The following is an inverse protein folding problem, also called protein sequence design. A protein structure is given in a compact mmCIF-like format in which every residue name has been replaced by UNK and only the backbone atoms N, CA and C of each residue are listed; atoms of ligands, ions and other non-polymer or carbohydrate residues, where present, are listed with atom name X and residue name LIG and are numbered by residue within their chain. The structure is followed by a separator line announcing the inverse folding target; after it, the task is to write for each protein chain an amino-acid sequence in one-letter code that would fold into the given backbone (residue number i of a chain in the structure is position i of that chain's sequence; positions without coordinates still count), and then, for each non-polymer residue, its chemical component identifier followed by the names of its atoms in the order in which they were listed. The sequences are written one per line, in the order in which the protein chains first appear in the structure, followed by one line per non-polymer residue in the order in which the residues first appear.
data_IF_175087326100
#
_entry.id   IF_175087326100
#
_cell.length_a   1.000
_cell.length_b   1.000
_cell.length_c   1.000
_cell.angle_alpha   90.00
_cell.angle_beta   90.00
_cell.angle_gamma   90.00
#
_symmetry.space_group_name_H-M   'P 1'
#
loop_
_entity.id
_entity.type
_entity.pdbx_description
1 polymer ?
#
# COMPACT_ATOMS: atom_id res chain seq x y z
N UNK A 1 -19.43 -24.49 -4.71
CA UNK A 1 -18.78 -23.63 -5.46
C UNK A 1 -18.42 -22.44 -3.95
N UNK A 2 -17.13 -22.32 -4.02
CA UNK A 2 -17.16 -21.44 -2.64
C UNK A 2 -17.53 -20.06 -2.62
N UNK A 3 -18.39 -19.49 -1.44
CA UNK A 3 -18.97 -18.83 -1.17
C UNK A 3 -18.37 -17.32 -1.53
N UNK A 4 -17.69 -16.79 -2.13
CA UNK A 4 -16.79 -15.66 -1.94
C UNK A 4 -17.87 -14.71 -1.28
N UNK A 5 -17.14 -13.93 -0.61
CA UNK A 5 -17.76 -12.24 -0.08
C UNK A 5 -17.83 -11.36 -1.14
N UNK A 6 -19.10 -10.84 -1.59
CA UNK A 6 -19.20 -9.71 -2.39
C UNK A 6 -18.99 -8.07 -1.96
N UNK A 7 -18.48 -7.41 -2.90
CA UNK A 7 -18.43 -5.91 -2.80
C UNK A 7 -19.07 -5.40 -4.04
N UNK A 8 -19.65 -4.15 -3.60
CA UNK A 8 -19.91 -2.99 -4.59
C UNK A 8 -19.33 -2.21 -4.61
N UNK A 9 -18.49 -1.60 -6.02
CA UNK A 9 -17.68 -0.47 -6.28
C UNK A 9 -18.21 0.20 -7.35
N UNK A 10 -18.61 1.08 -7.26
CA UNK A 10 -19.42 2.24 -8.80
C UNK A 10 -20.05 1.67 -9.40
N UNK A 11 -21.24 0.84 -8.50
CA UNK A 11 -22.38 -0.05 -8.96
C UNK A 11 -21.39 -1.50 -10.08
N UNK A 12 -20.71 -2.08 -9.89
CA UNK A 12 -19.89 -2.89 -10.32
C UNK A 12 -19.68 -4.33 -9.37
N UNK A 13 -20.48 -4.89 -9.28
CA UNK A 13 -20.22 -6.08 -7.79
C UNK A 13 -18.81 -7.10 -8.59
N UNK A 14 -18.39 -7.73 -7.40
CA UNK A 14 -17.08 -7.89 -7.01
C UNK A 14 -16.94 -8.59 -6.18
N UNK A 15 -16.23 -10.05 -6.77
CA UNK A 15 -16.07 -11.42 -5.55
C UNK A 15 -14.40 -11.01 -4.85
N UNK A 16 -14.39 -10.72 -3.73
CA UNK A 16 -12.60 -11.17 -2.87
C UNK A 16 -12.43 -12.87 -3.20
N UNK A 17 -11.64 -12.78 -3.80
CA UNK A 17 -10.97 -14.02 -4.47
C UNK A 17 -9.83 -14.79 -3.08
N UNK A 18 -9.16 -13.31 -2.68
CA UNK A 18 -8.10 -13.24 -1.83
C UNK A 18 -7.79 -12.07 -1.45
N UNK A 19 -7.33 -12.56 -0.08
CA UNK A 19 -6.90 -10.92 0.58
C UNK A 19 -5.54 -11.32 1.63
N UNK A 20 -4.82 -10.23 2.06
CA UNK A 20 -3.76 -10.37 2.98
C UNK A 20 -4.65 -9.54 4.21
N UNK A 21 -4.17 -9.97 5.46
CA UNK A 21 -4.98 -9.59 6.37
C UNK A 21 -4.19 -9.21 7.45
N UNK A 22 -4.32 -8.03 8.37
CA UNK A 22 -3.28 -7.95 9.47
C UNK A 22 -2.22 -7.12 9.37
N UNK A 23 -1.99 -6.54 8.00
CA UNK A 23 -0.68 -6.28 7.05
C UNK A 23 -0.28 -5.19 8.27
N UNK A 24 0.77 -5.69 9.22
CA UNK A 24 1.35 -4.18 9.84
C UNK A 24 1.98 -3.08 9.29
N UNK A 25 1.59 -1.55 9.66
CA UNK A 25 2.44 -0.35 8.86
C UNK A 25 4.04 -0.31 9.86
N UNK A 26 4.96 -1.19 9.05
CA UNK A 26 6.22 -1.12 9.75
C UNK A 26 6.57 0.21 10.03
N UNK A 27 7.66 0.47 11.01
CA UNK A 27 7.99 2.12 11.65
C UNK A 27 9.49 2.26 9.99
N UNK A 28 9.72 1.33 9.30
CA UNK A 28 10.60 1.30 7.93
C UNK A 28 10.12 2.12 6.82
N UNK A 29 8.57 2.16 7.21
CA UNK A 29 7.82 2.58 5.66
C UNK A 29 6.76 4.06 6.21
N UNK A 30 6.61 3.82 7.86
CA UNK A 30 6.26 5.46 8.24
C UNK A 30 6.67 6.49 7.65
N UNK A 31 6.34 7.22 7.83
CA UNK A 31 6.61 8.61 7.24
C UNK A 31 7.41 9.50 8.65
N UNK A 32 8.51 9.49 8.64
CA UNK A 32 9.40 10.44 9.58
C UNK A 32 8.39 11.47 10.76
N UNK A 33 7.35 11.90 9.99
CA UNK A 33 6.61 12.99 11.07
C UNK A 33 5.72 12.42 11.98
N UNK A 34 5.50 10.77 11.76
CA UNK A 34 4.78 9.99 12.52
C UNK A 34 5.61 9.03 13.30
N UNK A 35 7.35 9.20 13.58
CA UNK A 35 7.75 8.11 13.73
C UNK A 35 7.85 7.86 15.26
N UNK A 36 8.19 6.71 15.62
CA UNK A 36 8.57 6.62 17.41
C UNK A 36 9.96 7.06 17.21
N UNK A 37 10.41 7.84 18.39
CA UNK A 37 11.71 8.07 18.77
C UNK A 37 12.25 7.10 19.24
N UNK A 38 12.41 6.01 19.24
CA UNK A 38 12.84 4.66 19.30
C UNK A 38 13.69 3.80 17.92
N UNK A 39 12.94 5.07 16.90
CA UNK A 39 13.59 4.65 15.32
C UNK A 39 14.12 5.60 15.02
N UNK A 40 15.08 5.52 14.07
CA UNK A 40 15.65 6.62 12.99
C UNK A 40 15.28 6.77 11.72
N UNK A 41 15.81 7.73 10.79
CA UNK A 41 15.57 7.46 9.17
C UNK A 41 13.91 8.30 9.09
N UNK A 42 14.20 8.14 7.56
CA UNK A 42 13.00 9.06 7.01
C UNK A 42 11.74 8.33 6.81
N UNK A 43 12.26 7.04 6.57
CA UNK A 43 10.95 5.95 6.10
C UNK A 43 11.12 5.72 4.89
N UNK A 44 10.99 4.35 4.44
CA UNK A 44 11.58 4.07 2.93
C UNK A 44 9.69 4.42 2.25
N UNK A 45 9.50 4.58 1.34
CA UNK A 45 8.70 4.48 0.46
C UNK A 45 8.27 3.38 -0.58
N UNK A 46 9.01 2.06 -0.28
CA UNK A 46 8.57 0.64 -0.31
C UNK A 46 8.07 -0.42 0.28
N UNK A 47 7.40 -0.25 0.70
CA UNK A 47 6.31 -1.77 1.58
C UNK A 47 6.82 -2.99 1.05
N UNK A 48 7.12 -3.33 2.29
CA UNK A 48 7.63 -4.77 2.13
C UNK A 48 6.52 -5.83 2.16
N UNK A 49 5.96 -6.72 1.27
CA UNK A 49 4.99 -7.37 1.27
C UNK A 49 4.91 -8.95 1.60
N UNK A 50 6.19 -9.41 1.94
CA UNK A 50 6.44 -11.02 1.81
C UNK A 50 7.91 -11.41 1.47
N UNK A 51 8.30 -12.63 0.89
CA UNK A 51 9.29 -12.83 0.60
C UNK A 51 9.13 -13.78 -1.05
N UNK A 52 10.01 -13.99 -1.89
CA UNK A 52 9.30 -13.91 -3.17
C UNK A 52 10.10 -15.52 -3.53
N UNK A 53 11.07 -15.84 -2.52
CA UNK A 53 11.11 -17.34 -2.82
C UNK A 53 10.73 -18.60 -2.01
N UNK A 54 10.29 -20.05 -2.37
CA UNK A 54 9.48 -21.17 -1.65
C UNK A 54 8.19 -21.18 -2.28
N UNK A 55 7.82 -21.70 -1.01
CA UNK A 55 6.21 -21.36 -1.10
C UNK A 55 5.83 -20.17 -0.47
N UNK A 56 6.20 -19.50 0.29
CA UNK A 56 5.71 -18.15 0.31
C UNK A 56 6.23 -16.90 -0.62
N UNK A 57 6.75 -17.28 -1.29
CA UNK A 57 7.13 -16.74 -2.91
C UNK A 57 5.74 -17.13 -3.47
N UNK A 58 5.27 -18.28 -3.86
CA UNK A 58 4.31 -18.64 -4.84
C UNK A 58 3.10 -17.79 -4.42
N UNK A 59 2.65 -17.73 -2.84
CA UNK A 59 1.59 -17.09 -2.42
C UNK A 59 1.81 -15.85 -2.65
N UNK A 60 2.76 -14.90 -2.80
CA UNK A 60 2.83 -13.40 -2.93
C UNK A 60 2.61 -13.84 -4.16
N UNK A 61 2.95 -14.02 -4.94
CA UNK A 61 3.06 -14.05 -6.76
C UNK A 61 1.36 -14.21 -7.31
N UNK A 62 1.01 -15.16 -6.81
CA UNK A 62 -0.26 -15.49 -7.17
C UNK A 62 -1.48 -14.27 -6.67
N UNK A 63 -1.30 -13.95 -5.11
CA UNK A 63 -2.13 -12.92 -5.12
C UNK A 63 -1.64 -11.37 -5.72
N UNK A 64 -0.54 -10.80 -6.23
CA UNK A 64 0.00 -9.93 -6.97
C UNK A 64 -0.43 -10.27 -8.66
N UNK A 65 -0.49 -11.28 -8.96
CA UNK A 65 -0.36 -11.92 -9.82
C UNK A 65 1.07 -11.55 -10.95
N UNK A 66 2.13 -11.41 -10.27
CA UNK A 66 3.33 -11.07 -10.62
C UNK A 66 4.48 -12.10 -9.87
N UNK A 67 5.00 -12.46 -10.68
CA UNK A 67 5.95 -13.74 -10.76
C UNK A 67 7.81 -13.22 -10.55
N UNK A 68 8.14 -11.98 -11.02
CA UNK A 68 9.51 -12.05 -11.59
C UNK A 68 10.57 -10.72 -10.85
N UNK A 69 9.59 -10.94 -9.49
CA UNK A 69 10.54 -9.95 -8.07
C UNK A 69 11.71 -9.77 -8.13
N UNK A 70 12.63 -8.86 -7.95
CA UNK A 70 13.87 -8.41 -7.56
C UNK A 70 14.56 -7.92 -8.84
N UNK A 71 13.60 -7.86 -10.54
CA UNK A 71 14.03 -7.49 -11.29
C UNK A 71 14.67 -5.64 -11.78
N UNK A 72 15.98 -5.94 -12.16
CA UNK A 72 16.49 -4.82 -12.39
C UNK A 72 16.13 -3.58 -12.87
N UNK A 73 15.95 -2.20 -12.83
CA UNK A 73 15.80 -1.32 -12.90
C UNK A 73 15.97 -0.36 -12.18
N UNK A 74 16.40 0.86 -12.67
CA UNK A 74 16.80 2.35 -12.17
C UNK A 74 16.29 3.35 -13.23
N UNK A 75 15.38 4.65 -12.57
CA UNK A 75 15.56 5.73 -13.30
C UNK A 75 16.95 6.40 -12.73
N UNK A 76 17.42 6.73 -13.96
CA UNK A 76 18.45 7.01 -14.16
C UNK A 76 18.99 8.64 -13.78
N UNK A 77 17.91 9.24 -14.00
CA UNK A 77 17.88 10.72 -13.36
C UNK A 77 17.25 10.99 -12.13
N UNK A 78 16.44 10.40 -11.11
CA UNK A 78 16.22 9.91 -10.11
C UNK A 78 17.06 9.05 -8.87
N UNK A 79 17.87 8.43 -9.73
CA UNK A 79 19.07 7.44 -9.32
C UNK A 79 18.34 6.36 -7.94
N UNK A 80 16.85 6.14 -8.74
CA UNK A 80 15.97 5.17 -7.50
C UNK A 80 14.89 4.29 -8.81
N UNK A 81 14.51 3.27 -8.46
CA UNK A 81 13.02 2.32 -8.77
C UNK A 81 12.07 3.75 -9.10
N UNK A 82 11.52 3.51 -10.39
CA UNK A 82 9.96 4.35 -10.39
C UNK A 82 9.24 3.67 -11.20
N UNK A 83 7.93 4.05 -11.41
CA UNK A 83 7.26 3.46 -12.43
C UNK A 83 7.47 3.52 -13.34
N UNK A 84 8.24 4.60 -13.69
CA UNK A 84 9.02 4.73 -15.78
C UNK A 84 9.77 3.42 -15.93
N UNK A 85 10.83 3.45 -14.97
CA UNK A 85 11.83 2.67 -15.16
C UNK A 85 11.27 1.10 -15.07
N UNK A 86 9.77 1.14 -14.08
CA UNK A 86 9.11 -0.38 -14.27
C UNK A 86 8.43 -0.77 -15.39
N UNK A 87 7.91 0.34 -15.86
CA UNK A 87 7.32 0.47 -17.24
C UNK A 87 8.34 -0.85 -18.29
N UNK A 88 9.69 0.33 -18.28
CA UNK A 88 10.22 -0.09 -19.73
C UNK A 88 10.93 -1.65 -19.44
N UNK A 89 11.30 -1.75 -17.83
CA UNK A 89 11.67 -3.18 -17.39
C UNK A 89 10.71 -4.63 -17.74
N UNK A 90 9.21 -4.31 -17.57
CA UNK A 90 8.47 -5.21 -17.45
C UNK A 90 8.06 -5.55 -15.44
N UNK A 91 8.67 -4.17 -15.07
CA UNK A 91 8.24 -4.68 -13.53
C UNK A 91 7.22 -3.82 -12.48
N UNK A 92 6.20 -3.46 -13.59
CA UNK A 92 4.83 -3.16 -13.42
C UNK A 92 3.48 -4.11 -12.87
N UNK A 93 3.09 -4.21 -11.67
CA UNK A 93 2.21 -5.13 -10.80
C UNK A 93 0.76 -4.83 -11.49
N UNK A 94 0.84 -3.90 -11.07
CA UNK A 94 -0.46 -3.38 -11.83
C UNK A 94 -0.29 -1.64 -12.07
N UNK A 95 -1.34 -1.44 -13.21
CA UNK A 95 -0.99 -0.22 -13.62
C UNK A 95 -2.34 0.34 -13.67
N UNK A 96 -2.48 1.43 -12.53
CA UNK A 96 -3.91 1.99 -12.38
C UNK A 96 -4.99 1.66 -11.58
N UNK A 97 -5.20 0.17 -11.37
CA UNK A 97 -5.99 -0.63 -11.15
C UNK A 97 -6.26 -1.14 -9.24
N UNK A 98 -5.15 -0.28 -8.96
CA UNK A 98 -5.59 -0.45 -7.64
C UNK A 98 -6.37 0.60 -7.06
N UNK A 99 -6.84 0.97 -5.52
CA UNK A 99 -7.37 1.78 -5.07
C UNK A 99 -7.44 1.68 -3.73
N UNK A 100 -7.50 3.06 -2.74
CA UNK A 100 -7.78 3.28 -1.20
C UNK A 100 -9.36 3.96 -1.53
N UNK A 101 -10.19 3.63 -0.58
CA UNK A 101 -11.43 4.02 -0.14
C UNK A 101 -11.21 5.39 0.69
N UNK A 102 -11.67 6.57 -0.24
CA UNK A 102 -11.70 8.15 0.74
C UNK A 102 -12.10 7.76 2.24
N UNK A 103 -13.81 7.10 2.30
CA UNK A 103 -14.29 7.42 3.72
C UNK A 103 -13.63 5.73 4.67
N UNK A 104 -12.94 5.23 4.31
CA UNK A 104 -12.06 4.41 5.11
C UNK A 104 -11.05 4.91 5.52
N UNK A 105 -10.17 5.83 4.46
CA UNK A 105 -9.01 6.46 5.03
C UNK A 105 -9.88 7.81 6.28
N UNK A 106 -10.90 8.25 5.81
CA UNK A 106 -11.48 9.07 6.77
C UNK A 106 -11.52 8.33 8.48
N UNK A 107 -12.25 7.16 7.79
CA UNK A 107 -12.78 6.06 9.08
C UNK A 107 -11.42 5.66 9.78
N UNK A 108 -10.34 5.83 9.59
CA UNK A 108 -8.99 5.28 9.96
C UNK A 108 -8.68 6.32 10.83
N UNK A 109 -8.78 7.51 10.17
CA UNK A 109 -8.19 8.70 10.66
C UNK A 109 -8.84 9.37 12.16
N UNK A 110 -10.52 9.33 12.17
CA UNK A 110 -11.29 9.49 13.47
C UNK A 110 -11.18 8.35 14.11
N UNK A 111 -10.91 7.01 13.90
CA UNK A 111 -10.54 5.84 14.80
C UNK A 111 -9.23 6.28 15.43
N UNK A 112 -8.04 6.72 14.77
CA UNK A 112 -6.62 7.27 15.45
C UNK A 112 -6.40 8.50 15.93
N UNK A 113 -7.74 9.35 15.74
CA UNK A 113 -7.68 10.65 16.52
C UNK A 113 -7.46 10.89 17.96
N UNK A 114 -7.24 10.04 18.91
CA UNK A 114 -7.30 9.80 19.99
C UNK A 114 -5.86 9.65 20.45
N UNK A 115 -4.96 8.61 19.46
CA UNK A 115 -3.88 8.67 19.73
C UNK A 115 -2.68 10.15 19.28
N UNK A 116 -3.66 10.63 18.00
CA UNK A 116 -3.09 11.38 17.17
C UNK A 116 -2.69 12.84 18.68
N UNK A 117 -3.59 12.95 19.43
CA UNK A 117 -3.44 13.94 20.64
C UNK A 117 -3.29 13.77 21.49
N UNK A 118 -3.49 12.39 22.12
CA UNK A 118 -2.93 11.52 23.48
C UNK A 118 -1.33 11.47 23.21
N UNK A 119 -1.07 10.97 22.40
CA UNK A 119 0.32 10.54 21.81
C UNK A 119 0.76 9.54 23.16
N UNK A 120 -0.14 8.55 23.18
CA UNK A 120 0.50 7.47 24.46
C UNK A 120 1.69 6.68 23.90
N UNK A 121 1.77 6.80 22.87
CA UNK A 121 3.65 6.65 22.20
C UNK A 121 4.45 7.71 22.07
N UNK A 122 5.49 7.05 22.93
CA UNK A 122 6.69 8.18 21.98
C UNK A 122 7.19 8.83 20.65
N UNK A 123 6.75 9.90 20.33
CA UNK A 123 7.28 10.30 18.90
C UNK A 123 8.29 10.92 19.20
N UNK A 124 8.93 11.12 17.55
CA UNK A 124 9.96 12.56 17.52
C UNK A 124 9.22 13.12 17.74
N UNK A 125 8.39 14.03 17.13
CA UNK A 125 7.10 14.83 16.83
C UNK A 125 6.20 15.38 17.50
N UNK A 126 6.02 15.98 17.44
CA UNK A 126 4.21 16.40 18.38
C UNK A 126 3.56 16.32 16.55
N UNK A 127 2.69 15.24 16.91
CA UNK A 127 1.81 14.33 15.80
C UNK A 127 0.27 15.15 15.48
N UNK A 128 0.38 15.56 17.24
CA UNK A 128 -0.90 16.48 16.63
C UNK A 128 -1.39 17.64 15.76
N UNK A 129 -0.11 18.55 15.53
CA UNK A 129 -0.55 19.91 14.95
C UNK A 129 -0.82 19.15 13.16
N UNK A 130 -0.63 17.57 12.93
CA UNK A 130 -0.90 17.39 11.56
C UNK A 130 -2.26 16.76 11.22
N UNK A 131 -3.12 16.68 12.53
CA UNK A 131 -4.26 15.72 12.13
C UNK A 131 -5.23 16.68 11.23
N UNK A 132 -5.49 17.33 11.57
CA UNK A 132 -6.64 18.57 10.69
C UNK A 132 -6.04 18.89 9.76
N UNK A 133 -4.92 18.89 9.20
CA UNK A 133 -4.44 19.33 8.37
C UNK A 133 -4.62 17.61 7.35
N UNK A 134 -4.37 16.89 7.57
CA UNK A 134 -4.49 15.76 7.05
C UNK A 134 -6.10 15.23 6.77
N UNK A 135 -6.65 15.46 8.01
CA UNK A 135 -8.26 15.10 7.62
C UNK A 135 -8.79 15.75 6.68
N UNK A 136 -8.54 17.41 6.47
CA UNK A 136 -8.81 18.04 5.29
C UNK A 136 -7.92 17.49 4.08
N UNK A 137 -6.85 17.27 3.86
CA UNK A 137 -6.69 16.50 2.70
C UNK A 137 -7.02 15.54 2.50
N UNK A 138 -7.46 14.04 3.19
CA UNK A 138 -8.56 13.42 2.80
C UNK A 138 -9.80 13.97 2.53
N UNK A 139 -10.05 14.57 3.10
CA UNK A 139 -12.03 14.67 2.95
C UNK A 139 -11.95 15.73 1.18
N UNK A 140 -10.87 16.35 0.94
CA UNK A 140 -10.58 17.27 -0.14
C UNK A 140 -10.30 16.38 -1.76
N UNK A 141 -10.07 14.85 -0.97
CA UNK A 141 -10.10 14.10 -2.86
C UNK A 141 -11.89 14.34 -2.57
N UNK A 142 -11.58 14.14 -4.58
CA UNK A 142 -13.00 14.28 -5.08
C UNK A 142 -13.45 12.97 -5.23
N UNK A 143 -13.03 12.18 -5.69
CA UNK A 143 -13.53 10.84 -5.27
C UNK A 143 -13.72 9.84 -4.42
N UNK A 144 -14.03 8.89 -4.58
CA UNK A 144 -14.62 7.66 -2.99
C UNK A 144 -13.35 6.69 -3.48
N UNK A 145 -13.34 6.19 -4.37
CA UNK A 145 -11.91 5.77 -4.98
C UNK A 145 -10.90 6.41 -5.18
N UNK A 146 -9.59 5.83 -4.84
CA UNK A 146 -8.38 6.78 -5.38
C UNK A 146 -7.65 5.69 -6.01
N UNK A 147 -7.36 5.95 -7.39
CA UNK A 147 -6.66 4.91 -8.03
C UNK A 147 -5.26 5.12 -8.10
N UNK A 148 -4.09 4.15 -7.84
CA UNK A 148 -2.87 4.16 -8.24
C UNK A 148 -2.09 2.95 -8.97
N UNK A 149 -1.04 2.93 -9.03
CA UNK A 149 -0.16 1.57 -9.66
C UNK A 149 0.62 1.32 -8.91
N UNK A 150 1.07 -0.04 -8.66
CA UNK A 150 2.27 -0.52 -7.73
C UNK A 150 3.35 -1.19 -9.24
N UNK A 151 4.42 -1.21 -8.36
CA UNK A 151 5.44 -1.42 -9.07
C UNK A 151 6.54 -2.68 -8.07
N UNK A 152 7.24 -3.57 -8.79
CA UNK A 152 8.33 -3.94 -7.96
C UNK A 152 8.99 -2.89 -7.67
N UNK A 153 9.57 -3.17 -6.31
CA UNK A 153 10.36 -2.51 -5.28
C UNK A 153 11.61 -3.15 -4.85
N UNK A 154 11.27 -4.45 -4.94
CA UNK A 154 12.38 -5.48 -4.54
C UNK A 154 14.18 -4.72 -4.47
N UNK A 155 14.93 -4.97 -3.93
CA UNK A 155 16.09 -5.18 -4.16
C UNK A 155 16.59 -6.18 -5.34
N UNK A 156 17.61 -5.63 -6.22
CA UNK A 156 17.77 -6.55 -7.25
C UNK A 156 18.54 -7.26 -6.98
N UNK A 157 17.80 -8.85 -8.06
CA UNK A 157 18.50 -10.12 -8.03
C UNK A 157 19.73 -10.03 -7.46
N UNK A 158 20.71 -9.77 -8.03
CA UNK A 158 22.14 -9.05 -7.61
C UNK A 158 22.41 -9.03 -6.32
N UNK A 159 21.44 -8.70 -5.78
CA UNK A 159 21.59 -8.18 -3.95
C UNK A 159 21.08 -9.38 -3.52
N UNK A 160 21.89 -10.80 -2.71
CA UNK A 160 21.28 -12.31 -2.28
C UNK A 160 20.03 -11.54 -0.76
N UNK A 161 18.87 -10.70 -1.38
CA UNK A 161 18.08 -10.81 -0.48
C UNK A 161 16.49 -11.37 -1.12
N UNK A 162 15.78 -12.30 -0.23
CA UNK A 162 14.42 -12.80 -0.53
C UNK A 162 13.78 -12.11 -0.05
N UNK A 163 13.29 -10.33 -0.59
CA UNK A 163 12.21 -10.00 0.08
C UNK A 163 11.30 -9.15 -1.03
N UNK A 164 10.27 -8.90 -1.32
CA UNK A 164 9.24 -8.93 -1.82
C UNK A 164 9.12 -7.31 -1.01
N UNK A 165 9.22 -6.20 -2.38
CA UNK A 165 8.54 -4.95 -2.43
C UNK A 165 7.90 -4.03 -3.09
N UNK A 166 6.93 -3.46 -2.50
CA UNK A 166 5.84 -3.00 -3.50
C UNK A 166 6.03 -1.51 -3.42
N UNK A 167 5.99 -0.42 -4.51
CA UNK A 167 5.92 0.90 -4.67
C UNK A 167 5.01 1.12 -5.31
N UNK A 168 4.20 2.90 -4.75
CA UNK A 168 3.71 3.51 -5.67
C UNK A 168 4.66 4.85 -5.93
N UNK A 169 4.33 5.69 -7.08
CA UNK A 169 4.68 6.93 -7.25
C UNK A 169 3.98 8.09 -7.11
N UNK A 170 2.72 7.30 -7.21
CA UNK A 170 0.92 8.24 -7.17
C UNK A 170 0.82 8.77 -6.03
N UNK A 171 0.64 9.98 -6.17
CA UNK A 171 0.38 10.73 -4.61
C UNK A 171 -0.79 10.55 -3.42
N UNK A 172 -1.45 9.19 -3.26
CA UNK A 172 -2.02 8.59 -2.76
C UNK A 172 -1.03 7.88 -1.97
N UNK A 173 -0.39 7.13 -2.14
CA UNK A 173 1.03 6.75 -1.54
C UNK A 173 1.77 7.55 -1.06
N UNK A 174 2.21 8.66 -1.11
CA UNK A 174 2.53 9.36 0.07
C UNK A 174 1.98 9.64 1.05
N UNK A 175 0.73 10.00 0.81
CA UNK A 175 0.01 10.55 1.65
C UNK A 175 -0.81 9.27 2.46
N UNK A 176 -0.83 8.12 2.43
CA UNK A 176 -0.81 6.94 3.17
C UNK A 176 0.01 6.92 3.93
N UNK A 177 1.10 7.10 3.80
CA UNK A 177 2.47 6.98 4.82
C UNK A 177 2.27 7.92 5.68
N UNK A 178 1.82 9.24 5.39
CA UNK A 178 1.96 10.43 6.19
C UNK A 178 0.28 10.18 7.30
N UNK A 179 -0.46 9.29 6.80
CA UNK A 179 -1.91 8.89 7.76
C UNK A 179 -1.13 8.14 9.05
N UNK A 180 -0.84 7.00 8.59
CA UNK A 180 -0.54 5.95 9.43
C UNK A 180 0.46 6.29 10.38
N UNK A 181 0.28 5.39 11.56
CA UNK A 181 0.26 5.58 12.59
C UNK A 181 1.67 3.81 13.41
N UNK A 182 2.56 4.02 13.81
CA UNK A 182 3.11 2.92 14.65
C UNK A 182 2.25 1.76 15.21
N UNK A 183 2.56 0.83 15.25
CA UNK A 183 1.80 -0.07 16.13
C UNK A 183 0.54 0.13 16.68
N UNK A 184 -0.57 1.11 15.62
CA UNK A 184 -1.75 0.67 15.88
C UNK A 184 -2.47 0.80 14.14
N UNK A 185 -1.65 0.72 12.79
CA UNK A 185 -2.08 1.01 11.95
C UNK A 185 -1.40 -0.34 11.18
N UNK A 186 -3.02 -1.51 10.64
CA UNK A 186 -2.70 -2.17 10.24
C UNK A 186 -3.61 -2.28 8.68
N UNK A 187 -2.96 -3.09 7.45
CA UNK A 187 -4.03 -3.10 6.41
C UNK A 187 -4.40 -4.07 5.92
N UNK A 188 -5.31 -3.83 5.36
CA UNK A 188 -5.99 -5.22 4.66
C UNK A 188 -6.12 -4.92 3.16
N UNK A 189 -5.53 -5.84 2.70
CA UNK A 189 -5.15 -6.01 1.11
C UNK A 189 -6.71 -6.76 0.54
N UNK A 190 -7.62 -6.34 0.01
CA UNK A 190 -8.10 -7.48 -1.16
C UNK A 190 -8.11 -7.25 -2.55
N UNK A 191 -8.13 -8.39 -2.75
CA UNK A 191 -7.89 -8.95 -4.70
C UNK A 191 -9.73 -9.61 -5.06
N UNK A 192 -10.20 -7.94 -5.67
CA UNK A 192 -11.53 -8.48 -6.01
C UNK A 192 -11.40 -8.72 -7.61
N UNK A 193 -12.47 -9.44 -7.87
CA UNK A 193 -12.48 -9.71 -9.61
C UNK A 193 -14.29 -9.26 -9.85
N UNK A 194 -14.55 -8.94 -11.07
CA UNK A 194 -15.58 -8.69 -11.25
C UNK A 194 -16.35 -9.67 -11.48
N UNK A 195 -17.74 -9.76 -10.94
CA UNK A 195 -18.89 -10.45 -11.17
C UNK A 195 -19.37 -10.34 -13.05
N UNK A 196 -18.65 -11.13 -13.62
CA UNK A 196 -19.53 -11.67 -14.81
C UNK A 196 -20.32 -12.34 -14.86
N UNK A 197 -21.20 -11.53 -14.36
CA UNK A 197 -22.75 -12.67 -15.14
C UNK A 197 -22.77 -12.90 -15.80
N UNK A 198 -22.90 -14.45 -16.35
CA UNK A 198 -23.02 -15.55 -17.45
C UNK A 198 -23.43 -14.25 -18.57
N UNK A 199 -23.11 -13.79 -19.27
CA UNK A 199 -23.34 -13.63 -20.62
C UNK A 199 -23.60 -15.02 -21.67
N UNK A 200 -24.64 -15.16 -21.63
CA UNK A 200 -25.19 -16.41 -21.95
C UNK A 200 -25.37 -15.85 -23.85
N UNK A 201 -24.63 -16.83 -24.29
CA UNK A 201 -24.38 -16.69 -25.81
C UNK A 201 -25.49 -17.59 -26.07
#
# INVERSE_FOLDING_TARGET
MADFQKIKIENVEYFIIDSIQDFRAEDSFIHRSNKLAQFDGNGESKKHVGTYNGELGQRISNFFDYSTWGLEHIDIKKKRKTIDSARESGAVIQDNTCFFSKSNLLKYLDDAKAEYYAQEQIYHNDISVYYNERYQEVQNIETEHIPFSIYDASDNLSQKQNRGYIRSDDYIWKLWRELILPKISYLSILKPVVHLANVNF
#
